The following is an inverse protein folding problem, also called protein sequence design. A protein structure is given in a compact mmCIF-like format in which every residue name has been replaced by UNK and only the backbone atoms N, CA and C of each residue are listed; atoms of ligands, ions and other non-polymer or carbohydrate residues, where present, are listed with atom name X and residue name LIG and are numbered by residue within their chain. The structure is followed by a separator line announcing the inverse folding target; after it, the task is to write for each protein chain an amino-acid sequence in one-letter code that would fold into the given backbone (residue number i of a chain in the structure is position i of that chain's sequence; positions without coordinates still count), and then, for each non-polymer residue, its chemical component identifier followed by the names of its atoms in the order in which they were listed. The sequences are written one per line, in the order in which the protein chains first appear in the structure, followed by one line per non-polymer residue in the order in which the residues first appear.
data_IF_549186426864
#
_entry.id   IF_549186426864
#
_cell.length_a   1.000
_cell.length_b   1.000
_cell.length_c   1.000
_cell.angle_alpha   90.00
_cell.angle_beta   90.00
_cell.angle_gamma   90.00
#
_symmetry.space_group_name_H-M   'P 1'
#
loop_
_entity.id
_entity.type
_entity.pdbx_description
1 polymer ?
#
# COMPACT_ATOMS: atom_id res chain seq x y z
N UNK A 1 13.90 12.37 -9.91
CA UNK A 1 14.44 12.81 -8.69
C UNK A 1 13.63 14.22 -8.35
N UNK A 2 12.82 13.86 -7.59
CA UNK A 2 11.72 14.99 -7.12
C UNK A 2 11.52 14.45 -5.51
N UNK A 3 12.10 14.16 -5.07
CA UNK A 3 12.22 13.61 -3.69
C UNK A 3 13.46 13.97 -3.01
N UNK A 4 14.69 14.26 -4.00
CA UNK A 4 15.90 15.17 -3.34
C UNK A 4 15.40 17.01 -3.49
N UNK A 5 14.16 17.01 -3.50
CA UNK A 5 13.61 18.91 -3.54
C UNK A 5 13.11 19.26 -2.66
N UNK A 6 13.04 18.61 -1.30
CA UNK A 6 12.69 18.64 -0.32
C UNK A 6 13.61 19.76 0.37
N UNK A 7 13.47 20.92 1.15
CA UNK A 7 14.38 21.83 1.14
C UNK A 7 15.70 21.64 1.72
N UNK A 8 15.80 20.17 2.23
CA UNK A 8 17.14 19.63 3.19
C UNK A 8 18.51 20.10 2.26
N UNK A 9 18.62 20.97 0.80
CA UNK A 9 19.90 21.00 0.41
C UNK A 9 20.15 22.72 -0.34
N UNK A 10 18.81 23.63 0.12
CA UNK A 10 19.00 24.82 -0.17
C UNK A 10 18.37 25.33 -1.55
N UNK A 11 18.33 24.01 -2.63
CA UNK A 11 17.88 24.67 -4.06
C UNK A 11 16.75 24.77 -4.47
N UNK A 12 16.71 25.83 -5.11
CA UNK A 12 15.11 26.29 -5.40
C UNK A 12 14.38 25.33 -6.39
N UNK A 13 13.19 24.76 -5.48
CA UNK A 13 12.16 24.23 -5.82
C UNK A 13 11.37 24.86 -7.15
N UNK A 14 11.97 23.68 -8.30
CA UNK A 14 11.37 23.77 -9.74
C UNK A 14 9.74 24.26 -9.64
N UNK A 15 9.59 25.35 -9.68
CA UNK A 15 7.84 26.11 -10.26
C UNK A 15 7.23 24.76 -10.88
N UNK A 16 6.10 23.65 -10.56
CA UNK A 16 5.59 23.03 -11.44
C UNK A 16 4.08 23.67 -10.95
N UNK A 17 2.85 23.63 -12.18
CA UNK A 17 1.94 23.98 -12.04
C UNK A 17 1.09 23.27 -11.07
N UNK A 18 -0.02 23.88 -10.22
CA UNK A 18 -0.57 22.83 -9.71
C UNK A 18 -1.20 21.53 -10.86
N UNK A 19 -1.09 20.81 -10.07
CA UNK A 19 -1.79 19.71 -11.57
C UNK A 19 -3.84 19.88 -10.97
N UNK A 20 -4.68 20.59 -11.59
CA UNK A 20 -5.80 21.25 -11.39
C UNK A 20 -6.63 19.54 -11.94
N UNK A 21 -7.54 19.17 -11.53
CA UNK A 21 -8.33 18.48 -12.48
C UNK A 21 -8.14 17.09 -12.23
N UNK A 22 -7.15 16.68 -10.84
CA UNK A 22 -6.59 15.48 -10.47
C UNK A 22 -6.98 15.05 -8.78
N UNK A 23 -7.60 13.70 -8.68
CA UNK A 23 -8.05 13.47 -7.53
C UNK A 23 -6.38 13.05 -6.70
N UNK A 24 -5.64 13.78 -5.72
CA UNK A 24 -4.71 12.84 -5.15
C UNK A 24 -5.14 11.84 -3.98
N UNK A 25 -4.90 10.42 -4.04
CA UNK A 25 -5.29 9.34 -3.05
C UNK A 25 -3.47 9.71 -2.28
N UNK A 26 -4.07 9.92 -1.18
CA UNK A 26 -3.21 10.13 -0.66
C UNK A 26 -2.74 8.95 0.40
N UNK A 27 -3.98 7.90 0.94
CA UNK A 27 -3.90 6.80 1.58
C UNK A 27 -3.21 5.78 0.83
N UNK A 28 -2.49 5.64 1.39
CA UNK A 28 -1.49 4.38 1.18
C UNK A 28 -2.30 2.78 1.57
N UNK A 29 -3.25 2.80 2.94
CA UNK A 29 -3.54 1.81 3.12
C UNK A 29 -5.26 1.55 2.67
N UNK A 30 -5.52 2.79 1.75
CA UNK A 30 -7.46 2.76 1.83
C UNK A 30 -7.86 1.29 1.15
N UNK A 31 -6.96 0.59 0.49
CA UNK A 31 -7.33 -0.78 -0.08
C UNK A 31 -7.71 -2.11 1.09
N UNK A 32 -6.96 -2.21 2.38
CA UNK A 32 -7.47 -2.62 3.69
C UNK A 32 -8.60 -2.71 3.85
N UNK A 33 -8.28 -0.65 3.86
CA UNK A 33 -10.23 -0.36 4.56
C UNK A 33 -11.30 -0.53 3.94
N UNK A 34 -10.88 -0.54 2.59
CA UNK A 34 -12.35 -0.98 1.25
C UNK A 34 -12.48 -2.57 1.71
N UNK A 35 -11.22 -3.56 1.61
CA UNK A 35 -11.60 -5.10 1.82
C UNK A 35 -11.99 -5.00 2.75
N UNK A 36 -11.69 -5.03 4.33
CA UNK A 36 -12.24 -4.73 5.47
C UNK A 36 -14.02 -4.32 5.58
N UNK A 37 -14.21 -2.88 5.03
CA UNK A 37 -15.35 -2.70 4.75
C UNK A 37 -16.38 -3.18 4.05
N UNK A 38 -15.96 -4.36 2.88
CA UNK A 38 -16.64 -4.94 2.05
C UNK A 38 -16.89 -6.10 2.50
N UNK A 39 -16.15 -7.23 3.66
CA UNK A 39 -16.15 -7.91 3.87
C UNK A 39 -17.22 -7.73 5.52
N UNK A 40 -17.22 -6.44 5.79
CA UNK A 40 -18.46 -6.26 6.81
C UNK A 40 -19.55 -5.97 6.42
N UNK A 41 -19.85 -5.69 4.92
CA UNK A 41 -20.82 -5.27 4.47
C UNK A 41 -21.01 -4.03 4.61
N UNK A 42 -20.49 -3.66 4.95
CA UNK A 42 -20.62 -1.75 5.18
C UNK A 42 -20.39 -1.01 3.68
N UNK A 43 -21.06 -0.19 3.11
CA UNK A 43 -20.64 0.72 2.32
C UNK A 43 -20.11 1.90 2.64
N UNK A 44 -18.48 2.69 2.50
CA UNK A 44 -18.23 3.69 2.42
C UNK A 44 -19.06 4.63 1.87
N UNK A 45 -19.63 5.80 2.06
CA UNK A 45 -19.75 6.82 1.06
C UNK A 45 -18.33 7.53 0.48
N UNK A 46 -18.21 6.85 -0.76
CA UNK A 46 -16.39 7.07 -1.65
C UNK A 46 -17.73 8.50 -2.47
N UNK A 47 -16.89 9.50 -2.28
CA UNK A 47 -16.99 10.81 -3.65
C UNK A 47 -17.41 10.28 -4.60
N UNK A 48 -17.85 10.60 -5.28
CA UNK A 48 -18.59 10.04 -6.55
C UNK A 48 -17.40 10.47 -7.76
N UNK A 49 -16.35 9.50 -8.06
CA UNK A 49 -15.32 9.35 -8.99
C UNK A 49 -15.35 8.90 -10.14
N UNK A 50 -16.37 9.98 -10.62
CA UNK A 50 -17.24 9.24 -12.19
C UNK A 50 -16.04 10.63 -13.02
N UNK A 51 -15.50 10.42 -13.61
CA UNK A 51 -14.13 11.56 -14.85
C UNK A 51 -13.50 11.61 -14.39
N UNK A 52 -12.58 11.76 -13.75
CA UNK A 52 -11.51 12.68 -13.27
C UNK A 52 -9.92 11.43 -13.12
N UNK A 53 -8.93 11.96 -13.48
CA UNK A 53 -7.69 10.52 -13.42
C UNK A 53 -7.45 10.67 -11.97
N UNK A 54 -7.07 9.47 -11.39
CA UNK A 54 -6.64 9.33 -9.98
C UNK A 54 -5.67 8.95 -9.62
N UNK A 55 -4.44 9.63 -9.23
CA UNK A 55 -3.51 9.58 -9.12
C UNK A 55 -2.79 9.04 -7.71
N UNK A 56 -2.27 8.22 -7.70
CA UNK A 56 -1.68 7.72 -5.93
C UNK A 56 -0.35 8.51 -5.64
N UNK A 57 -0.86 9.54 -4.87
CA UNK A 57 0.15 10.09 -4.22
C UNK A 57 1.75 9.55 -4.13
N UNK A 58 1.81 8.46 -3.64
CA UNK A 58 2.82 7.44 -3.46
C UNK A 58 3.23 6.59 -4.34
N UNK A 59 2.79 6.75 -5.85
CA UNK A 59 3.29 5.64 -6.39
C UNK A 59 4.11 6.51 -7.46
N UNK A 60 5.69 6.59 -7.63
CA UNK A 60 6.24 7.33 -8.22
C UNK A 60 7.15 5.95 -9.46
N UNK A 61 6.41 6.46 -10.56
CA UNK A 61 6.66 5.56 -11.80
C UNK A 61 8.57 5.24 -11.42
N UNK A 62 8.89 6.27 -11.70
CA UNK A 62 10.60 6.88 -11.82
C UNK A 62 11.22 6.37 -10.38
N UNK A 63 10.50 6.11 -9.24
CA UNK A 63 11.40 5.14 -8.04
C UNK A 63 10.46 4.76 -6.92
N UNK A 64 10.18 3.59 -7.68
CA UNK A 64 9.12 2.36 -6.97
C UNK A 64 9.60 1.72 -5.61
N UNK A 65 11.15 2.45 -5.19
CA UNK A 65 11.27 1.91 -4.09
C UNK A 65 10.81 2.07 -2.66
N UNK A 66 10.32 3.00 -2.21
CA UNK A 66 9.41 3.62 -1.50
C UNK A 66 7.93 2.74 -1.65
N UNK A 67 7.68 2.84 -2.19
CA UNK A 67 6.45 2.26 -2.80
C UNK A 67 6.62 0.23 -2.31
N UNK A 68 7.86 -0.20 -2.84
CA UNK A 68 8.07 -1.80 -2.28
C UNK A 68 8.42 -1.82 -1.02
N UNK A 69 9.12 -0.95 -0.33
CA UNK A 69 9.74 -0.88 0.75
C UNK A 69 8.15 -1.02 1.55
N UNK A 70 7.08 -0.04 1.24
CA UNK A 70 5.81 -0.08 2.32
C UNK A 70 5.28 -1.27 2.40
N UNK A 71 4.90 -1.94 1.02
CA UNK A 71 4.35 -2.90 0.46
C UNK A 71 4.85 -4.27 1.66
N UNK A 72 6.33 -3.99 1.65
CA UNK A 72 7.24 -5.42 2.48
C UNK A 72 6.84 -4.95 3.81
N UNK A 73 6.92 -4.18 4.49
CA UNK A 73 6.52 -3.50 5.80
C UNK A 73 4.62 -3.72 6.17
N UNK A 74 4.05 -3.88 5.51
CA UNK A 74 2.61 -4.15 4.72
C UNK A 74 1.68 -5.43 5.26
N UNK A 75 2.80 -6.03 4.39
CA UNK A 75 2.56 -7.84 4.16
C UNK A 75 3.37 -8.51 5.10
N UNK A 76 4.22 -8.16 5.67
CA UNK A 76 5.66 -9.16 6.46
C UNK A 76 4.65 -9.61 7.79
N UNK A 77 3.93 -8.70 8.60
CA UNK A 77 2.97 -9.38 9.67
C UNK A 77 1.66 -11.03 9.46
N UNK A 78 1.45 -10.83 7.77
CA UNK A 78 0.80 -11.55 7.54
C UNK A 78 1.22 -13.06 7.04
N UNK A 79 2.74 -12.71 6.07
CA UNK A 79 3.31 -13.48 5.93
C UNK A 79 3.84 -14.62 6.80
N UNK A 80 4.37 -13.71 7.78
CA UNK A 80 4.84 -14.33 9.05
C UNK A 80 3.84 -15.40 9.73
N UNK A 81 2.76 -14.94 10.22
CA UNK A 81 1.82 -15.87 10.17
C UNK A 81 0.98 -16.93 9.68
N UNK A 82 1.28 -16.63 8.01
CA UNK A 82 1.02 -17.67 7.48
C UNK A 82 2.02 -18.95 7.43
N UNK A 83 3.05 -18.28 7.20
CA UNK A 83 4.37 -18.78 7.02
C UNK A 83 3.94 -20.03 8.39
N UNK A 84 3.89 -19.38 9.48
CA UNK A 84 3.68 -20.16 10.90
C UNK A 84 2.64 -21.27 11.25
N UNK A 85 1.79 -21.06 9.88
CA UNK A 85 0.46 -21.81 10.08
C UNK A 85 0.75 -23.05 9.58
N UNK A 86 1.70 -22.55 8.32
CA UNK A 86 1.73 -23.58 7.80
C UNK A 86 3.46 -24.73 8.67
N UNK A 87 3.87 -24.36 9.04
CA UNK A 87 5.17 -24.77 9.88
C UNK A 87 4.74 -25.71 10.85
N UNK A 88 3.25 -25.23 11.78
CA UNK A 88 2.74 -25.72 12.67
C UNK A 88 1.88 -27.18 12.01
N UNK A 89 1.43 -27.30 11.06
CA UNK A 89 0.50 -28.03 9.77
C UNK A 89 1.54 -29.17 9.66
N UNK A 90 2.62 -28.83 8.96
CA UNK A 90 3.61 -30.02 8.46
C UNK A 90 4.34 -30.26 9.92
N UNK A 91 4.54 -29.71 11.26
CA UNK A 91 5.16 -30.20 12.05
C UNK A 91 3.77 -31.29 12.98
N UNK A 92 2.80 -31.68 12.64
CA UNK A 92 1.72 -31.90 13.41
C UNK A 92 1.54 -33.25 12.43
N UNK A 93 1.59 -32.76 10.61
CA UNK A 93 1.42 -34.05 9.77
C UNK A 93 2.70 -35.24 9.94
N UNK A 94 3.80 -34.40 10.43
CA UNK A 94 5.09 -35.84 10.73
C UNK A 94 4.26 -36.69 12.27
N UNK A 95 3.62 -36.39 12.78
CA UNK A 95 3.78 -36.97 14.40
C UNK A 95 2.89 -38.18 13.81
N UNK A 96 1.76 -37.73 13.00
CA UNK A 96 0.69 -38.94 12.53
C UNK A 96 0.93 -39.99 12.11
N UNK A 97 2.35 -40.06 11.43
CA UNK A 97 2.69 -41.39 10.36
C UNK A 97 3.77 -42.27 11.23
N UNK A 98 4.37 -42.02 12.78
CA UNK A 98 5.10 -42.78 13.16
C UNK A 98 4.42 -43.46 14.38
N UNK A 99 3.17 -44.15 14.41
CA UNK A 99 2.72 -44.79 14.85
C UNK A 99 2.06 -46.09 14.67
#
# INVERSE_FOLDING_TARGET
MRALHLSLTGRPVPASPPKTGRWLIVETGDYKARLAYRWRGMSVPLPSRRGQPTVRGWWAPDDPVPYLMMLGFETAGVLHRLGRAVLTRLRMGGRRRRR
#
